data_IF_516533986658
#
_entry.id   IF_516533986658
#
_cell.length_a   1.000
_cell.length_b   1.000
_cell.length_c   1.000
_cell.angle_alpha   90.00
_cell.angle_beta   90.00
_cell.angle_gamma   90.00
#
_symmetry.space_group_name_H-M   'P 1'
#
loop_
_entity.id
_entity.type
_entity.pdbx_description
1 polymer ?
#
# COMPACT_ATOMS: atom_id res chain seq x y z
N UNK A 1 4.87 23.51 -4.20
CA UNK A 1 5.52 22.27 -4.80
C UNK A 1 4.28 22.40 -6.26
N UNK A 2 4.63 21.29 -7.01
CA UNK A 2 3.85 21.01 -8.36
C UNK A 2 2.64 20.63 -7.89
N UNK A 3 1.62 21.37 -8.37
CA UNK A 3 0.33 20.09 -8.76
C UNK A 3 0.07 18.98 -9.71
N UNK A 4 -0.26 18.53 -9.75
CA UNK A 4 -0.50 17.03 -10.62
C UNK A 4 -2.02 16.58 -11.44
N UNK A 5 -2.12 16.60 -11.98
CA UNK A 5 -3.85 16.32 -12.47
C UNK A 5 -3.46 14.40 -13.04
N UNK A 6 -4.12 13.87 -12.26
CA UNK A 6 -4.40 11.93 -12.88
C UNK A 6 -5.51 12.54 -13.68
N UNK A 7 -5.54 12.07 -14.69
CA UNK A 7 -7.03 12.43 -15.96
C UNK A 7 -7.21 10.79 -16.30
N UNK A 8 -8.55 10.79 -16.50
CA UNK A 8 -9.45 9.34 -16.89
C UNK A 8 -8.94 8.18 -15.92
N UNK A 9 -8.89 7.87 -14.74
CA UNK A 9 -8.40 6.93 -14.65
C UNK A 9 -9.98 6.54 -13.80
N UNK A 10 -9.69 4.68 -13.86
CA UNK A 10 -10.94 4.74 -12.99
C UNK A 10 -10.75 4.74 -11.36
N UNK A 11 -11.58 5.31 -10.79
CA UNK A 11 -10.99 5.69 -9.26
C UNK A 11 -12.03 4.71 -8.37
N UNK A 12 -11.31 3.81 -7.38
CA UNK A 12 -11.95 3.19 -6.49
C UNK A 12 -11.59 4.24 -5.01
N UNK A 13 -12.22 5.40 -4.37
CA UNK A 13 -12.36 6.05 -3.56
C UNK A 13 -12.18 5.34 -2.22
N UNK A 14 -12.95 4.54 -1.81
CA UNK A 14 -13.21 3.79 -0.49
C UNK A 14 -14.19 4.53 0.39
N UNK A 15 -14.31 5.85 -0.07
CA UNK A 15 -15.33 6.72 1.03
C UNK A 15 -16.74 7.06 -0.23
N UNK A 16 -17.65 6.28 0.80
CA UNK A 16 -19.31 6.51 -0.01
C UNK A 16 -19.94 8.14 0.30
N UNK A 17 -19.11 9.03 0.48
CA UNK A 17 -19.54 10.24 0.44
C UNK A 17 -19.18 11.04 -0.92
N UNK A 18 -17.80 10.30 -1.52
CA UNK A 18 -17.35 10.79 -2.84
C UNK A 18 -17.97 9.77 -3.43
N UNK A 19 -17.96 8.16 -3.31
CA UNK A 19 -18.44 7.36 -4.92
C UNK A 19 -16.60 7.07 -5.39
N UNK A 20 -17.50 6.04 -6.37
CA UNK A 20 -16.63 5.34 -7.79
C UNK A 20 -16.58 6.12 -8.74
N UNK A 21 -15.59 6.11 -9.30
CA UNK A 21 -15.57 6.59 -10.91
C UNK A 21 -15.09 5.62 -11.88
N UNK A 22 -15.86 5.36 -12.65
CA UNK A 22 -15.62 4.33 -13.41
C UNK A 22 -14.47 4.99 -14.80
N UNK A 23 -14.71 6.39 -14.82
CA UNK A 23 -13.88 7.57 -15.47
C UNK A 23 -13.66 8.85 -14.87
N UNK A 24 -12.50 9.48 -13.81
CA UNK A 24 -12.40 10.21 -13.43
C UNK A 24 -11.26 11.16 -13.11
N UNK A 25 -11.32 12.31 -12.85
CA UNK A 25 -9.96 13.08 -12.32
C UNK A 25 -9.11 12.99 -10.55
N UNK A 26 -8.12 12.88 -10.82
CA UNK A 26 -7.64 13.47 -9.30
C UNK A 26 -6.92 14.93 -9.30
N UNK A 27 -6.97 15.60 -9.10
CA UNK A 27 -6.15 16.89 -8.19
C UNK A 27 -5.05 17.16 -7.35
N UNK A 28 -4.15 16.62 -7.32
CA UNK A 28 -3.12 16.46 -6.18
C UNK A 28 -2.76 17.91 -5.95
N UNK A 29 -2.46 18.46 -4.97
CA UNK A 29 -2.03 20.07 -4.55
C UNK A 29 -0.41 19.73 -3.24
N UNK A 30 0.90 19.70 -3.66
CA UNK A 30 2.00 19.64 -2.85
C UNK A 30 1.68 17.79 -2.31
N UNK A 31 1.10 17.72 -1.43
CA UNK A 31 1.32 16.44 -0.67
C UNK A 31 -0.61 16.25 -0.17
N UNK A 32 -1.57 16.61 -0.89
CA UNK A 32 -3.18 16.26 -0.58
C UNK A 32 -3.60 16.59 -1.91
N UNK A 33 -4.41 15.72 -1.77
CA UNK A 33 -5.68 15.21 -2.65
C UNK A 33 -6.54 16.36 -2.53
N UNK A 34 -6.74 17.48 -3.90
CA UNK A 34 -7.01 18.96 -3.72
C UNK A 34 -8.48 18.58 -4.13
N UNK A 35 -9.23 17.97 -5.29
CA UNK A 35 -10.36 17.34 -5.72
C UNK A 35 -10.39 15.83 -6.42
N UNK A 36 -11.57 15.34 -6.64
CA UNK A 36 -11.15 14.16 -7.07
C UNK A 36 -12.90 14.48 -8.06
N UNK A 37 -13.14 14.04 -9.19
CA UNK A 37 -14.46 14.57 -9.82
C UNK A 37 -14.37 13.92 -11.38
N UNK A 38 -15.43 13.78 -12.25
CA UNK A 38 -15.42 13.09 -12.95
C UNK A 38 -14.26 14.04 -14.56
N UNK A 39 -14.24 15.09 -14.40
CA UNK A 39 -13.38 16.28 -15.22
C UNK A 39 -12.87 17.35 -14.20
N UNK A 40 -11.74 17.57 -14.31
CA UNK A 40 -10.77 19.04 -13.54
C UNK A 40 -10.28 19.80 -14.55
N UNK A 41 -10.50 20.68 -14.60
CA UNK A 41 -9.31 21.77 -15.34
C UNK A 41 -8.22 22.41 -14.45
N UNK A 42 -7.05 22.22 -14.58
CA UNK A 42 -6.11 22.70 -13.89
C UNK A 42 -4.98 22.66 -14.90
N UNK A 43 -4.84 23.91 -15.79
CA UNK A 43 -3.70 24.14 -16.58
C UNK A 43 -2.27 24.60 -16.17
N UNK A 44 -2.10 24.92 -14.92
CA UNK A 44 -1.11 24.90 -14.11
C UNK A 44 -0.84 23.28 -13.56
N UNK A 45 -1.43 22.32 -13.74
CA UNK A 45 -0.56 20.47 -13.28
C UNK A 45 -0.22 20.29 -14.21
N UNK A 46 1.29 19.51 -13.85
CA UNK A 46 1.65 18.08 -14.55
C UNK A 46 0.36 17.21 -15.06
N UNK A 47 0.15 16.74 -16.19
CA UNK A 47 -1.05 16.56 -16.12
C UNK A 47 -0.41 14.20 -16.19
N UNK A 48 -0.71 13.52 -15.61
CA UNK A 48 -0.82 11.90 -15.38
C UNK A 48 -1.51 11.25 -16.06
N UNK A 49 -1.58 10.34 -17.49
CA UNK A 49 -2.18 10.05 -18.07
C UNK A 49 -2.51 8.67 -17.26
N UNK A 50 -4.17 8.01 -16.73
CA UNK A 50 -4.74 7.72 -16.04
C UNK A 50 -5.22 6.49 -16.70
N UNK A 51 -5.54 6.84 -17.91
CA UNK A 51 -6.14 5.97 -18.78
C UNK A 51 -5.99 4.19 -19.04
N UNK A 52 -6.69 3.51 -18.58
CA UNK A 52 -6.88 2.40 -18.27
C UNK A 52 -6.22 1.86 -16.73
N UNK A 53 -6.01 2.80 -15.91
CA UNK A 53 -5.21 2.29 -14.75
C UNK A 53 -6.71 2.76 -13.36
N UNK A 54 -6.39 1.97 -12.86
CA UNK A 54 -7.46 2.24 -11.49
C UNK A 54 -6.46 3.08 -10.41
N UNK A 55 -6.75 3.93 -9.87
CA UNK A 55 -6.38 4.89 -8.79
C UNK A 55 -6.82 4.16 -7.64
N UNK A 56 -6.43 3.92 -6.48
CA UNK A 56 -6.79 3.55 -5.25
C UNK A 56 -6.35 4.28 -3.74
N UNK A 57 -6.53 4.59 -2.55
CA UNK A 57 -5.56 4.72 -1.36
C UNK A 57 -4.91 3.82 -1.41
N UNK A 58 -3.62 4.48 -0.66
CA UNK A 58 -2.49 3.39 -0.66
C UNK A 58 -2.62 2.79 0.48
N UNK A 59 -2.00 1.82 0.91
CA UNK A 59 -2.47 0.27 1.95
C UNK A 59 -2.26 0.83 2.91
N UNK A 60 -2.76 1.01 4.04
CA UNK A 60 -2.48 0.99 5.61
C UNK A 60 -2.67 -0.30 6.40
N UNK A 61 -0.66 -0.80 6.46
CA UNK A 61 -0.57 -1.70 7.50
C UNK A 61 -0.41 -1.31 8.76
N UNK A 62 -2.41 -1.89 9.73
CA UNK A 62 -1.98 -1.53 10.72
C UNK A 62 -1.58 -2.62 11.90
N UNK A 63 -0.93 -4.08 11.43
CA UNK A 63 -0.52 -5.08 11.83
C UNK A 63 0.32 -6.31 11.09
N UNK A 64 1.59 -5.84 11.17
CA UNK A 64 2.37 -6.80 10.84
C UNK A 64 3.36 -7.17 12.02
N UNK A 65 4.19 -8.62 11.29
CA UNK A 65 5.07 -9.19 11.83
C UNK A 65 6.60 -8.63 11.24
N UNK A 66 7.32 -7.89 11.84
CA UNK A 66 8.86 -6.99 10.69
C UNK A 66 9.56 -8.27 11.12
N UNK A 67 9.58 -8.92 12.29
CA UNK A 67 10.95 -10.07 12.11
C UNK A 67 10.93 -10.88 11.38
N UNK A 68 9.50 -11.41 11.04
CA UNK A 68 9.19 -12.62 9.72
C UNK A 68 9.80 -12.15 8.42
N UNK A 69 10.33 -11.18 8.27
CA UNK A 69 10.77 -11.18 6.77
C UNK A 69 11.67 -12.04 6.02
N UNK A 70 12.41 -12.80 6.77
CA UNK A 70 13.21 -13.37 6.41
C UNK A 70 12.73 -14.63 6.25
N UNK A 71 11.51 -14.98 6.81
CA UNK A 71 10.70 -16.02 6.07
C UNK A 71 9.51 -15.82 5.41
N UNK A 72 9.93 -15.36 4.53
CA UNK A 72 8.91 -14.95 3.61
C UNK A 72 8.74 -16.31 2.14
N UNK A 73 7.29 -16.13 2.21
CA UNK A 73 6.59 -17.59 1.19
C UNK A 73 6.44 -18.77 2.51
N UNK A 74 7.14 -19.06 3.83
CA UNK A 74 6.78 -19.98 4.28
C UNK A 74 5.57 -20.11 4.86
N UNK A 75 5.14 -21.12 4.45
CA UNK A 75 3.87 -21.88 5.47
C UNK A 75 2.52 -21.06 4.41
N UNK A 76 2.49 -20.58 3.26
CA UNK A 76 1.59 -19.69 2.57
C UNK A 76 -0.16 -20.32 3.28
N UNK A 77 -0.18 -21.57 3.09
CA UNK A 77 -1.21 -22.63 3.20
C UNK A 77 -1.44 -23.50 4.85
N UNK A 78 -0.86 -22.61 5.93
CA UNK A 78 -0.76 -23.25 7.26
C UNK A 78 -1.97 -22.77 7.72
N UNK A 79 -2.61 -23.67 8.33
CA UNK A 79 -3.60 -23.10 10.08
C UNK A 79 -2.84 -22.62 10.79
N UNK A 80 -3.01 -21.66 11.56
CA UNK A 80 -2.76 -21.08 12.53
C UNK A 80 -2.02 -21.98 13.73
N UNK A 81 -2.33 -23.11 14.34
CA UNK A 81 -1.96 -23.84 14.74
C UNK A 81 -0.04 -24.24 14.09
N UNK A 82 -0.04 -24.62 12.83
CA UNK A 82 1.38 -24.81 12.36
C UNK A 82 1.80 -23.28 12.24
N UNK A 83 1.51 -22.83 11.82
CA UNK A 83 1.96 -21.76 12.15
C UNK A 83 2.87 -20.89 13.57
N UNK A 84 1.97 -21.36 14.52
CA UNK A 84 2.41 -21.10 16.11
C UNK A 84 3.99 -22.16 16.29
N UNK A 85 3.46 -23.11 15.31
CA UNK A 85 4.57 -24.48 15.94
C UNK A 85 5.85 -24.05 14.63
N UNK A 86 5.73 -24.17 13.91
CA UNK A 86 6.91 -23.67 12.75
C UNK A 86 7.50 -22.73 12.93
N UNK A 87 6.91 -21.33 12.76
CA UNK A 87 7.29 -20.17 12.61
C UNK A 87 7.86 -19.84 14.19
N UNK A 88 6.67 -19.57 15.14
CA UNK A 88 7.03 -18.86 16.59
C UNK A 88 8.03 -19.65 17.22
N UNK A 89 7.42 -20.96 17.07
CA UNK A 89 8.42 -21.93 18.15
C UNK A 89 9.39 -22.54 17.81
N UNK A 90 9.57 -23.06 16.37
CA UNK A 90 10.73 -23.45 16.13
C UNK A 90 11.99 -22.16 15.56
N UNK A 91 10.82 -21.53 14.35
CA UNK A 91 12.28 -20.91 13.22
C UNK A 91 12.12 -19.55 14.75
N UNK A 92 11.60 -19.20 15.54
CA UNK A 92 11.67 -18.00 15.99
C UNK A 92 13.18 -18.25 17.15
N UNK A 93 12.54 -19.57 17.43
CA UNK A 93 13.85 -20.04 18.68
C UNK A 93 15.01 -20.41 18.18
N UNK A 94 15.50 -20.06 17.17
CA UNK A 94 16.87 -20.43 16.43
C UNK A 94 17.13 -19.02 16.20
N UNK A 95 16.49 -17.37 15.43
CA UNK A 95 16.65 -16.54 15.69
C UNK A 95 18.06 -15.99 16.74
N UNK A 96 19.04 -15.72 16.28
CA UNK A 96 19.84 -14.75 16.52
C UNK A 96 19.23 -13.10 17.12
N UNK A 97 19.64 -12.17 17.91
CA UNK A 97 20.11 -10.91 17.76
C UNK A 97 20.29 -10.23 16.37
N UNK A 98 20.76 -10.57 15.37
CA UNK A 98 21.43 -10.09 14.47
C UNK A 98 20.16 -10.63 13.73
N UNK A 99 19.48 -11.67 13.29
CA UNK A 99 18.53 -11.81 12.39
C UNK A 99 17.16 -11.08 12.65
N UNK A 100 17.13 -11.27 14.00
CA UNK A 100 16.08 -10.01 14.70
C UNK A 100 16.18 -8.61 13.83
N UNK A 101 17.41 -8.04 13.90
CA UNK A 101 17.89 -6.71 13.49
C UNK A 101 17.17 -6.84 12.22
N UNK A 102 17.98 -7.84 11.67
CA UNK A 102 17.76 -7.68 10.01
C UNK A 102 16.42 -7.73 9.46
N UNK A 103 15.90 -8.90 9.92
CA UNK A 103 13.93 -9.35 9.96
C UNK A 103 13.82 -7.84 10.30
N UNK A 104 13.58 -7.23 11.00
CA UNK A 104 12.68 -5.47 11.26
C UNK A 104 13.19 -4.67 10.43
N UNK A 105 14.51 -4.67 10.25
CA UNK A 105 15.11 -3.45 9.28
C UNK A 105 14.43 -3.74 7.61
N UNK A 106 14.50 -5.16 7.09
CA UNK A 106 13.61 -5.22 5.83
C UNK A 106 12.24 -5.10 5.88
N UNK A 107 11.29 -5.54 7.25
CA UNK A 107 10.12 -5.49 7.14
C UNK A 107 9.75 -4.19 7.19
N UNK A 108 10.43 -3.40 7.78
CA UNK A 108 10.20 -2.03 7.97
C UNK A 108 10.37 -1.20 6.43
N UNK A 109 11.35 -1.12 5.98
CA UNK A 109 11.49 -0.97 4.57
C UNK A 109 10.76 -1.16 3.73
N UNK A 110 10.09 -2.61 3.86
CA UNK A 110 8.73 -2.96 2.88
C UNK A 110 7.58 -2.50 3.22
N UNK A 111 7.37 -1.68 4.20
CA UNK A 111 6.35 -1.27 4.47
C UNK A 111 5.61 0.11 4.09
#
# INVERSE_FOLDING_TARGET
MARKLIRNATILTVDPKIGDFHRGDILIDGTKIKEIAPSIQADDAEIIDGTNKIAIPGFIDTHRHTWESLLRNTGPDWTLAQYFTGVRVVMGGLYTPEDNHIGNLLGALDS
#
